data_IF_569149021724
#
_entry.id   IF_569149021724
#
_cell.length_a   1.000
_cell.length_b   1.000
_cell.length_c   1.000
_cell.angle_alpha   90.00
_cell.angle_beta   90.00
_cell.angle_gamma   90.00
#
_symmetry.space_group_name_H-M   'P 1'
#
loop_
_entity.id
_entity.type
_entity.pdbx_description
1 polymer ?
#
# COMPACT_ATOMS: atom_id res chain seq x y z
N UNK A 1 -10.55 10.39 -3.33
CA UNK A 1 -10.28 8.79 -3.81
C UNK A 1 -8.58 9.07 -3.76
N UNK A 2 -7.94 8.47 -2.73
CA UNK A 2 -6.62 7.92 -2.33
C UNK A 2 -6.06 7.05 -2.99
N UNK A 3 -6.95 5.78 -3.09
CA UNK A 3 -5.90 4.90 -3.05
C UNK A 3 -5.04 4.83 -4.56
N UNK A 4 -5.66 5.22 -5.62
CA UNK A 4 -5.33 5.35 -7.49
C UNK A 4 -4.19 5.72 -7.04
N UNK A 5 -4.14 7.14 -6.34
CA UNK A 5 -2.91 7.93 -6.04
C UNK A 5 -1.46 7.54 -5.38
N UNK A 6 -2.06 6.48 -4.33
CA UNK A 6 -1.33 5.88 -3.50
C UNK A 6 -0.76 4.39 -4.08
N UNK A 7 -1.48 3.77 -5.26
CA UNK A 7 -0.70 2.60 -5.95
C UNK A 7 -0.35 3.12 -7.15
N UNK A 8 -0.37 4.41 -7.87
CA UNK A 8 0.63 5.04 -8.45
C UNK A 8 1.96 5.39 -8.19
N UNK A 9 1.94 5.57 -6.73
CA UNK A 9 3.07 6.34 -6.53
C UNK A 9 4.01 4.28 -6.30
N UNK A 10 3.60 3.78 -5.61
CA UNK A 10 3.89 2.51 -5.42
C UNK A 10 4.44 1.96 -7.15
N UNK A 11 3.89 1.91 -7.81
CA UNK A 11 4.02 1.38 -9.37
C UNK A 11 5.46 2.50 -9.78
N UNK A 12 5.05 3.24 -9.39
CA UNK A 12 6.50 4.41 -10.46
C UNK A 12 7.90 4.61 -9.34
N UNK A 13 7.84 3.95 -7.97
CA UNK A 13 8.40 3.67 -7.20
C UNK A 13 9.55 2.46 -7.71
N UNK A 14 8.66 1.06 -8.06
CA UNK A 14 8.92 -0.14 -7.84
C UNK A 14 9.22 -0.18 -9.93
N UNK A 15 8.93 0.80 -10.84
CA UNK A 15 8.98 1.22 -11.68
C UNK A 15 8.62 0.07 -12.57
N UNK A 16 7.57 -0.47 -12.07
CA UNK A 16 6.79 -1.28 -12.82
C UNK A 16 5.11 -1.59 -12.48
N UNK A 17 4.29 -2.56 -13.23
CA UNK A 17 2.94 -2.88 -13.63
C UNK A 17 2.45 -3.34 -12.66
N UNK A 18 1.38 -3.00 -11.54
CA UNK A 18 1.18 -3.51 -10.49
C UNK A 18 -0.42 -4.33 -10.84
N UNK A 19 -0.63 -5.24 -10.26
CA UNK A 19 -2.27 -6.05 -10.33
C UNK A 19 -2.67 -5.69 -9.06
N UNK A 20 -3.98 -4.88 -9.18
CA UNK A 20 -4.80 -4.23 -7.99
C UNK A 20 -5.81 -5.03 -8.20
N UNK A 21 -6.10 -6.22 -7.05
CA UNK A 21 -7.79 -6.42 -6.51
C UNK A 21 -8.02 -5.74 -5.73
N UNK A 22 -9.66 -4.78 -6.98
CA UNK A 22 -10.19 -3.40 -5.56
C UNK A 22 -11.13 -4.41 -4.47
N UNK A 23 -11.47 -5.65 -4.74
CA UNK A 23 -11.98 -6.41 -3.85
C UNK A 23 -11.56 -7.20 -2.41
N UNK A 24 -9.96 -6.95 -2.55
CA UNK A 24 -9.02 -7.79 -1.39
C UNK A 24 -8.44 -6.54 -0.93
N UNK A 25 -8.38 -5.66 -1.55
CA UNK A 25 -6.95 -4.49 -1.20
C UNK A 25 -6.03 -4.63 -1.03
N UNK A 26 -5.29 -5.30 -2.15
CA UNK A 26 -4.00 -6.36 -2.44
C UNK A 26 -3.40 -6.01 -3.49
N UNK A 27 -2.47 -6.04 -3.65
CA UNK A 27 -1.24 -6.42 -4.97
C UNK A 27 -1.17 -7.66 -4.77
N UNK A 28 -1.72 -8.49 -6.36
CA UNK A 28 -1.41 -9.41 -7.00
C UNK A 28 -0.01 -9.91 -7.47
N UNK A 29 0.51 -10.75 -6.79
CA UNK A 29 1.92 -11.73 -6.88
C UNK A 29 3.41 -10.75 -7.16
N UNK A 30 2.96 -9.76 -5.83
CA UNK A 30 3.97 -8.64 -6.19
C UNK A 30 4.01 -8.24 -4.46
N UNK A 31 4.40 -9.45 -3.82
CA UNK A 31 4.40 -9.47 -2.06
C UNK A 31 5.71 -7.97 -1.48
N UNK A 32 6.64 -7.48 -2.29
CA UNK A 32 7.14 -6.33 -2.64
C UNK A 32 5.88 -5.23 -2.48
N UNK A 33 5.38 -5.21 -3.18
CA UNK A 33 4.46 -4.03 -3.41
C UNK A 33 3.28 -3.71 -2.51
N UNK A 34 3.13 -5.31 -2.60
CA UNK A 34 1.55 -5.02 -1.40
C UNK A 34 1.98 -5.27 0.32
N UNK A 35 3.22 -5.12 0.49
CA UNK A 35 3.77 -4.55 1.88
C UNK A 35 4.14 -3.27 1.91
N UNK A 36 4.05 -2.73 0.85
CA UNK A 36 4.00 -0.77 0.94
C UNK A 36 2.57 -0.62 1.13
N UNK A 37 1.17 -0.76 0.78
CA UNK A 37 -0.19 -0.73 0.94
C UNK A 37 -0.18 -0.41 2.70
N UNK A 38 0.36 -1.78 2.56
CA UNK A 38 0.36 -1.63 4.39
C UNK A 38 1.32 -0.94 5.66
N UNK A 39 1.27 0.36 5.38
CA UNK A 39 2.29 0.96 6.23
C UNK A 39 2.13 0.47 7.48
N UNK A 40 3.09 -0.26 8.64
CA UNK A 40 2.82 -0.57 9.36
C UNK A 40 2.87 0.76 10.49
N UNK A 41 1.53 0.88 10.41
CA UNK A 41 0.80 2.24 12.05
C UNK A 41 1.85 1.48 13.13
N UNK A 42 3.21 1.78 13.16
CA UNK A 42 4.04 1.31 14.09
C UNK A 42 3.02 1.95 15.63
N UNK A 43 2.28 1.00 16.30
CA UNK A 43 1.50 1.60 17.51
C UNK A 43 2.25 2.08 18.88
N UNK A 44 2.41 3.55 18.48
CA UNK A 44 2.68 4.51 19.52
C UNK A 44 1.91 5.89 19.85
N UNK A 45 0.94 5.61 18.84
CA UNK A 45 -0.02 6.91 19.70
C UNK A 45 -0.88 6.64 20.96
N UNK A 46 0.09 6.05 21.85
CA UNK A 46 -0.29 6.20 23.60
C UNK A 46 -0.49 7.60 23.63
N UNK A 47 -1.50 7.76 23.68
CA UNK A 47 -2.45 9.15 24.13
C UNK A 47 -1.46 9.89 25.28
N UNK A 48 -1.63 11.20 25.18
CA UNK A 48 -1.28 12.44 25.58
C UNK A 48 -2.90 12.34 26.78
N UNK A 49 -1.90 11.55 28.26
CA UNK A 49 -3.06 11.93 29.42
C UNK A 49 -2.51 12.33 30.09
#
# INVERSE_FOLDING_TARGET
SATVCHLGNIAIRLRRNLKWDPLRETILGDPEADAMLDRPLSGTWHSFR
#
